data_IF_596213712159
#
_entry.id   IF_596213712159
#
_cell.length_a   1.000
_cell.length_b   1.000
_cell.length_c   1.000
_cell.angle_alpha   90.00
_cell.angle_beta   90.00
_cell.angle_gamma   90.00
#
_symmetry.space_group_name_H-M   'P 1'
#
loop_
_entity.id
_entity.type
_entity.pdbx_description
1 polymer ?
2 polymer ?
3 non-polymer ?
4 non-polymer ?
5 non-polymer ?
6 water ?
#
loop_
_entity_poly.entity_id
_entity_poly.type
_entity_poly.pdbx_seq_one_letter_code
_entity_poly.pdbx_strand_id
1 'polydeoxyribonucleotide' '(DT)(DC)(DT)(6OG)(DG)(DG)(DG)(DT)(DC)(DC)(DT)(DA)(DG)(DG)(DA)(DC)(DC)(DOC)' ?
#
# COMPACT_ATOMS: atom_id res chain seq x y z
N UNK C 25 -11.95 4.40 -26.81
CA UNK C 25 -12.98 5.31 -26.23
C UNK C 25 -13.25 4.93 -24.77
N UNK C 26 -13.39 3.62 -24.53
CA UNK C 26 -13.48 3.10 -23.17
C UNK C 26 -12.14 2.63 -22.58
N UNK C 27 -11.16 2.28 -23.43
CA UNK C 27 -9.94 1.53 -22.97
C UNK C 27 -8.76 2.32 -22.43
N UNK C 28 -8.43 2.00 -21.21
CA UNK C 28 -7.43 2.76 -20.57
C UNK C 28 -6.09 2.05 -20.66
N UNK C 29 -5.06 2.82 -20.39
CA UNK C 29 -3.69 2.33 -20.13
C UNK C 29 -3.32 2.77 -18.73
N UNK C 30 -3.18 1.80 -17.84
CA UNK C 30 -2.85 2.04 -16.43
C UNK C 30 -1.48 1.45 -16.15
N UNK C 31 -0.71 2.14 -15.33
CA UNK C 31 0.54 1.53 -14.82
C UNK C 31 0.46 1.43 -13.31
N UNK C 32 0.87 0.28 -12.77
CA UNK C 32 1.09 0.08 -11.32
C UNK C 32 2.61 0.03 -11.05
N UNK C 33 3.08 0.92 -10.19
CA UNK C 33 4.54 1.04 -9.92
C UNK C 33 4.71 0.49 -8.48
N UNK C 34 5.66 -0.41 -8.25
CA UNK C 34 5.66 -1.19 -6.99
C UNK C 34 7.17 -1.26 -6.63
N UNK C 35 7.59 -0.46 -5.63
CA UNK C 35 9.02 -0.38 -5.32
C UNK C 35 9.48 -1.71 -4.69
N UNK C 36 10.71 -2.09 -4.93
CA UNK C 36 11.23 -3.29 -4.32
C UNK C 36 11.55 -3.08 -2.80
N UNK C 37 11.15 -4.01 -1.92
CA UNK C 37 11.58 -4.04 -0.52
C UNK C 37 11.67 -2.66 0.19
N UNK C 38 10.69 -1.81 -0.07
CA UNK C 38 10.90 -0.39 0.11
C UNK C 38 11.71 0.13 1.36
N UNK C 39 11.33 -0.30 2.55
CA UNK C 39 11.97 0.21 3.79
C UNK C 39 13.42 -0.22 3.73
N UNK C 40 13.70 -1.44 3.24
CA UNK C 40 15.09 -1.87 3.18
C UNK C 40 15.92 -1.02 2.19
N UNK C 41 15.34 -0.65 1.03
CA UNK C 41 15.98 0.27 0.09
C UNK C 41 16.33 1.56 0.75
N UNK C 42 15.36 2.13 1.45
CA UNK C 42 15.66 3.37 2.16
C UNK C 42 16.82 3.16 3.16
N UNK C 43 16.79 2.13 3.99
CA UNK C 43 17.90 1.89 4.95
C UNK C 43 19.22 1.62 4.26
N UNK C 44 19.20 0.87 3.16
CA UNK C 44 20.43 0.59 2.40
C UNK C 44 21.10 1.83 1.84
N UNK C 45 20.27 2.75 1.38
CA UNK C 45 20.76 4.06 0.94
C UNK C 45 21.31 4.88 2.10
N UNK C 46 20.63 4.88 3.25
CA UNK C 46 21.15 5.56 4.46
C UNK C 46 22.48 5.01 4.95
N UNK C 47 22.67 3.70 4.82
CA UNK C 47 23.86 3.06 5.34
C UNK C 47 24.37 2.07 4.29
N UNK C 48 25.23 2.55 3.37
CA UNK C 48 25.63 1.64 2.30
C UNK C 48 26.50 0.48 2.80
N UNK C 49 26.98 0.54 4.04
CA UNK C 49 27.63 -0.63 4.65
C UNK C 49 26.73 -1.87 4.57
N UNK C 50 25.40 -1.65 4.53
CA UNK C 50 24.39 -2.71 4.47
C UNK C 50 24.04 -3.17 3.03
N UNK C 51 24.61 -2.51 2.02
CA UNK C 51 24.25 -2.75 0.61
C UNK C 51 24.50 -4.20 0.17
N UNK C 52 25.63 -4.74 0.62
CA UNK C 52 26.04 -6.07 0.23
C UNK C 52 25.68 -7.10 1.31
N UNK C 53 24.96 -6.65 2.34
CA UNK C 53 24.72 -7.48 3.52
C UNK C 53 23.24 -7.87 3.58
N UNK C 54 22.95 -9.07 4.12
CA UNK C 54 21.55 -9.47 4.26
C UNK C 54 20.91 -8.58 5.32
N UNK C 55 19.78 -7.96 4.98
CA UNK C 55 19.19 -6.97 5.88
C UNK C 55 17.70 -7.12 6.01
N UNK C 56 17.27 -7.05 7.27
CA UNK C 56 15.87 -7.00 7.68
C UNK C 56 15.59 -5.70 8.44
N UNK C 57 14.37 -5.20 8.28
CA UNK C 57 13.89 -4.00 8.95
C UNK C 57 12.91 -4.52 10.02
N UNK C 58 13.23 -4.23 11.29
CA UNK C 58 12.53 -4.76 12.44
C UNK C 58 11.56 -3.71 13.02
N UNK C 59 10.36 -4.17 13.39
CA UNK C 59 9.40 -3.40 14.15
C UNK C 59 8.97 -4.33 15.26
N UNK C 60 9.29 -3.97 16.51
CA UNK C 60 9.05 -4.86 17.63
C UNK C 60 9.67 -6.23 17.27
N UNK C 61 8.90 -7.31 17.39
CA UNK C 61 9.44 -8.68 17.19
C UNK C 61 9.26 -9.18 15.75
N UNK C 62 9.01 -8.25 14.82
CA UNK C 62 8.70 -8.62 13.46
C UNK C 62 9.75 -8.13 12.49
N UNK C 63 10.15 -8.99 11.54
CA UNK C 63 10.92 -8.53 10.39
C UNK C 63 9.93 -8.21 9.29
N UNK C 64 9.59 -6.91 9.20
CA UNK C 64 8.50 -6.49 8.41
C UNK C 64 8.88 -6.55 6.94
N UNK C 65 10.16 -6.31 6.65
CA UNK C 65 10.63 -6.51 5.28
C UNK C 65 12.15 -6.74 5.29
N UNK C 66 12.68 -7.21 4.15
CA UNK C 66 14.10 -7.55 4.03
C UNK C 66 14.56 -7.37 2.59
N UNK C 67 15.87 -7.20 2.39
CA UNK C 67 16.39 -6.99 1.04
C UNK C 67 16.54 -8.35 0.29
N UNK C 68 16.72 -8.34 -1.04
CA UNK C 68 16.64 -9.60 -1.81
C UNK C 68 17.75 -10.57 -1.42
N UNK C 69 18.82 -10.07 -0.78
CA UNK C 69 19.91 -10.89 -0.25
C UNK C 69 19.50 -11.65 1.03
N UNK C 70 18.50 -11.15 1.76
CA UNK C 70 17.94 -11.89 2.89
C UNK C 70 16.90 -12.89 2.40
N UNK C 71 16.07 -12.48 1.41
CA UNK C 71 15.09 -13.41 0.82
C UNK C 71 15.70 -14.70 0.24
N UNK C 72 16.90 -14.59 -0.36
CA UNK C 72 17.60 -15.78 -0.87
C UNK C 72 18.05 -16.75 0.26
N UNK C 73 18.10 -16.29 1.50
CA UNK C 73 18.36 -17.16 2.62
C UNK C 73 17.11 -17.60 3.33
N UNK C 74 15.96 -17.47 2.69
CA UNK C 74 14.68 -17.89 3.30
C UNK C 74 14.12 -16.94 4.35
N UNK C 75 14.58 -15.69 4.37
CA UNK C 75 13.96 -14.68 5.21
C UNK C 75 12.70 -14.23 4.47
N UNK C 76 11.54 -14.29 5.13
CA UNK C 76 10.30 -13.91 4.49
C UNK C 76 9.71 -12.62 5.07
N UNK C 77 8.92 -11.93 4.26
CA UNK C 77 8.23 -10.74 4.71
C UNK C 77 7.25 -11.07 5.83
N UNK C 78 7.28 -10.25 6.89
CA UNK C 78 6.49 -10.47 8.13
C UNK C 78 6.76 -11.84 8.79
N UNK C 79 8.04 -12.18 8.86
CA UNK C 79 8.53 -13.33 9.64
C UNK C 79 8.96 -12.81 11.01
N UNK C 80 8.66 -13.52 12.09
CA UNK C 80 9.15 -13.01 13.36
C UNK C 80 10.68 -13.13 13.48
N UNK C 81 11.25 -12.33 14.39
CA UNK C 81 12.71 -12.09 14.49
C UNK C 81 13.52 -13.32 14.94
N UNK C 82 12.96 -14.16 15.80
CA UNK C 82 13.67 -15.40 16.15
C UNK C 82 13.73 -16.37 14.97
N UNK C 83 12.58 -16.60 14.32
CA UNK C 83 12.53 -17.37 13.07
C UNK C 83 13.53 -16.87 12.03
N UNK C 84 13.65 -15.54 11.92
CA UNK C 84 14.51 -14.89 10.93
C UNK C 84 16.00 -15.13 11.16
N UNK C 85 16.46 -14.92 12.40
CA UNK C 85 17.83 -15.26 12.80
C UNK C 85 18.08 -16.77 12.64
N UNK C 86 17.13 -17.56 13.15
CA UNK C 86 17.15 -19.02 13.05
C UNK C 86 17.31 -19.49 11.59
N UNK C 87 16.78 -18.70 10.65
CA UNK C 87 16.88 -19.01 9.23
C UNK C 87 18.23 -18.51 8.66
N UNK C 88 18.57 -17.25 8.98
CA UNK C 88 19.80 -16.64 8.51
C UNK C 88 20.50 -15.92 9.68
N UNK C 89 21.40 -16.65 10.40
CA UNK C 89 22.05 -16.18 11.65
C UNK C 89 22.84 -14.91 11.52
N UNK C 90 23.34 -14.64 10.35
CA UNK C 90 24.10 -13.44 10.18
C UNK C 90 23.21 -12.26 9.83
N UNK C 91 21.92 -12.47 9.70
CA UNK C 91 21.07 -11.32 9.21
C UNK C 91 21.21 -10.00 10.06
N UNK C 92 21.45 -8.89 9.40
CA UNK C 92 21.57 -7.62 10.08
C UNK C 92 20.18 -7.01 10.27
N UNK C 93 19.89 -6.47 11.45
CA UNK C 93 18.55 -5.86 11.67
C UNK C 93 18.62 -4.37 11.96
N UNK C 94 17.69 -3.61 11.37
CA UNK C 94 17.63 -2.17 11.56
C UNK C 94 16.23 -1.80 12.01
N UNK C 95 16.11 -0.94 13.01
CA UNK C 95 14.81 -0.59 13.53
C UNK C 95 14.01 0.31 12.60
N UNK C 96 12.81 -0.15 12.27
CA UNK C 96 12.02 0.60 11.33
C UNK C 96 10.75 1.11 11.96
N UNK C 97 10.72 1.25 13.28
CA UNK C 97 9.47 1.70 13.95
C UNK C 97 9.08 3.15 13.60
N UNK C 98 10.08 4.01 13.38
CA UNK C 98 9.86 5.43 13.08
C UNK C 98 9.74 5.45 11.57
N UNK C 99 8.55 5.84 11.06
CA UNK C 99 8.31 5.76 9.62
C UNK C 99 8.66 7.05 8.87
N UNK C 100 9.22 8.04 9.56
CA UNK C 100 9.39 9.39 8.97
C UNK C 100 10.15 9.35 7.64
N UNK C 101 11.28 8.64 7.62
CA UNK C 101 12.06 8.66 6.41
C UNK C 101 11.38 7.88 5.30
N UNK C 102 10.67 6.79 5.63
CA UNK C 102 10.06 6.01 4.59
C UNK C 102 8.91 6.88 4.00
N UNK C 103 8.20 7.52 4.89
CA UNK C 103 7.07 8.35 4.48
C UNK C 103 7.60 9.49 3.59
N UNK C 104 8.70 10.13 3.96
CA UNK C 104 9.26 11.23 3.11
C UNK C 104 9.65 10.74 1.70
N UNK C 105 10.39 9.62 1.65
CA UNK C 105 10.68 9.02 0.33
C UNK C 105 9.48 8.62 -0.48
N UNK C 106 8.46 8.12 0.22
CA UNK C 106 7.26 7.68 -0.44
C UNK C 106 6.55 8.83 -1.20
N UNK C 107 6.49 10.01 -0.57
CA UNK C 107 5.94 11.19 -1.21
C UNK C 107 6.88 11.71 -2.32
N UNK C 108 8.20 11.54 -2.19
CA UNK C 108 9.06 11.94 -3.30
C UNK C 108 8.78 11.04 -4.51
N UNK C 109 8.53 9.75 -4.28
CA UNK C 109 8.13 8.90 -5.40
C UNK C 109 6.82 9.37 -6.09
N UNK C 110 5.77 9.58 -5.30
CA UNK C 110 4.49 9.93 -5.85
C UNK C 110 4.55 11.29 -6.61
N UNK C 111 5.29 12.24 -6.07
CA UNK C 111 5.35 13.53 -6.73
C UNK C 111 6.09 13.38 -8.05
N UNK C 112 7.11 12.52 -8.07
CA UNK C 112 7.87 12.30 -9.33
C UNK C 112 6.89 11.71 -10.38
N UNK C 113 6.08 10.75 -9.96
CA UNK C 113 5.10 10.17 -10.91
C UNK C 113 4.08 11.21 -11.36
N UNK C 114 3.70 12.13 -10.47
CA UNK C 114 2.71 13.12 -10.80
C UNK C 114 3.21 14.10 -11.89
N UNK C 115 4.54 14.23 -12.03
CA UNK C 115 5.09 15.05 -13.08
C UNK C 115 4.87 14.39 -14.45
N UNK C 116 4.82 13.06 -14.49
CA UNK C 116 4.46 12.36 -15.72
C UNK C 116 3.04 12.62 -16.09
N UNK C 117 2.13 12.34 -15.16
CA UNK C 117 0.72 12.54 -15.39
C UNK C 117 0.12 12.76 -14.02
N UNK C 118 -0.78 13.73 -13.87
CA UNK C 118 -1.17 14.09 -12.54
C UNK C 118 -2.11 13.12 -11.84
N UNK C 119 -2.75 12.19 -12.53
CA UNK C 119 -3.68 11.33 -11.80
C UNK C 119 -2.95 10.14 -11.23
N UNK C 120 -2.46 10.34 -9.99
CA UNK C 120 -1.67 9.28 -9.30
C UNK C 120 -2.34 8.90 -7.98
N UNK C 121 -2.62 7.61 -7.89
CA UNK C 121 -3.27 7.04 -6.74
C UNK C 121 -2.23 6.24 -5.92
N UNK C 122 -2.08 6.59 -4.65
CA UNK C 122 -1.13 5.88 -3.77
C UNK C 122 -1.78 4.63 -3.19
N UNK C 123 -1.07 3.54 -3.02
CA UNK C 123 -1.60 2.41 -2.29
C UNK C 123 -0.53 2.06 -1.30
N UNK C 124 -0.76 2.34 -0.03
CA UNK C 124 0.32 2.21 0.97
C UNK C 124 1.50 3.12 0.63
N UNK C 125 2.67 2.84 1.17
CA UNK C 125 3.80 3.75 0.99
C UNK C 125 4.61 3.39 -0.22
N UNK C 126 4.40 2.22 -0.79
CA UNK C 126 5.33 1.78 -1.86
C UNK C 126 4.73 1.42 -3.20
N UNK C 127 3.43 1.68 -3.36
CA UNK C 127 2.77 1.38 -4.66
C UNK C 127 2.04 2.65 -5.13
N UNK C 128 2.05 2.89 -6.44
CA UNK C 128 1.25 3.97 -7.03
C UNK C 128 0.61 3.47 -8.31
N UNK C 129 -0.59 3.94 -8.59
CA UNK C 129 -1.18 3.72 -9.93
C UNK C 129 -1.16 5.04 -10.65
N UNK C 130 -0.92 4.99 -11.98
CA UNK C 130 -1.07 6.21 -12.83
C UNK C 130 -1.91 5.91 -14.01
N UNK C 131 -2.85 6.80 -14.34
CA UNK C 131 -3.64 6.54 -15.52
C UNK C 131 -2.89 7.19 -16.66
N UNK C 132 -2.37 6.39 -17.62
CA UNK C 132 -1.58 6.89 -18.74
C UNK C 132 -2.34 7.12 -20.05
N UNK C 133 -3.65 6.91 -20.04
CA UNK C 133 -4.43 6.94 -21.26
C UNK C 133 -4.20 8.20 -22.09
N UNK C 134 -4.28 9.36 -21.44
CA UNK C 134 -4.21 10.65 -22.16
C UNK C 134 -2.79 10.86 -22.70
N UNK C 135 -1.82 10.51 -21.89
CA UNK C 135 -0.42 10.59 -22.24
C UNK C 135 -0.06 9.69 -23.42
N UNK C 136 -0.57 8.48 -23.41
CA UNK C 136 -0.40 7.55 -24.55
C UNK C 136 -0.98 8.11 -25.80
N UNK C 137 -2.22 8.59 -25.73
CA UNK C 137 -2.89 9.17 -26.89
C UNK C 137 -2.17 10.38 -27.49
N UNK C 138 -1.60 11.22 -26.63
CA UNK C 138 -0.86 12.39 -27.09
C UNK C 138 0.40 11.92 -27.78
N UNK C 139 1.11 10.94 -27.22
CA UNK C 139 2.31 10.43 -27.89
C UNK C 139 1.96 9.80 -29.21
N UNK C 140 0.89 9.01 -29.27
CA UNK C 140 0.51 8.43 -30.58
C UNK C 140 0.17 9.49 -31.63
N UNK C 141 -0.53 10.55 -31.22
CA UNK C 141 -0.85 11.63 -32.17
C UNK C 141 0.41 12.27 -32.73
N UNK C 142 1.52 12.19 -32.00
CA UNK C 142 2.80 12.78 -32.41
C UNK C 142 3.52 11.95 -33.47
N UNK C 143 3.22 10.65 -33.53
CA UNK C 143 3.83 9.71 -34.47
C UNK C 143 3.27 9.81 -35.87
N UNK C 144 4.16 9.68 -36.84
CA UNK C 144 3.82 9.95 -38.21
C UNK C 144 3.19 8.81 -39.00
N UNK C 145 3.08 7.63 -38.42
CA UNK C 145 2.49 6.48 -39.11
C UNK C 145 3.44 5.67 -40.01
N UNK C 146 4.70 6.08 -40.11
CA UNK C 146 5.71 5.30 -40.81
C UNK C 146 6.73 5.12 -39.66
N UNK C 147 6.29 5.49 -38.46
CA UNK C 147 7.03 5.28 -37.22
C UNK C 147 6.18 4.41 -36.29
N UNK C 148 4.91 4.26 -36.65
CA UNK C 148 3.95 3.43 -35.92
C UNK C 148 4.35 1.95 -35.98
N UNK C 149 4.86 1.54 -37.15
CA UNK C 149 5.41 0.19 -37.38
C UNK C 149 6.68 -0.02 -36.53
N UNK C 150 7.29 1.07 -36.09
CA UNK C 150 8.54 1.00 -35.34
C UNK C 150 8.34 0.91 -33.81
N UNK C 151 7.08 0.97 -33.33
CA UNK C 151 6.79 0.91 -31.86
C UNK C 151 7.29 -0.40 -31.22
N UNK C 152 8.06 -0.30 -30.12
CA UNK C 152 8.56 -1.53 -29.49
C UNK C 152 8.21 -1.56 -28.04
N UNK C 153 8.15 -2.75 -27.49
CA UNK C 153 7.93 -2.88 -26.03
C UNK C 153 9.21 -2.55 -25.26
N UNK C 154 9.00 -1.99 -24.06
CA UNK C 154 10.06 -1.93 -23.09
C UNK C 154 9.80 -2.91 -21.96
N UNK C 155 10.74 -3.84 -21.75
CA UNK C 155 10.58 -4.86 -20.69
C UNK C 155 9.83 -6.11 -21.16
N UNK C 156 9.24 -6.85 -20.21
CA UNK C 156 8.63 -8.16 -20.55
C UNK C 156 7.21 -8.01 -21.09
N UNK C 157 6.86 -8.93 -21.98
CA UNK C 157 5.42 -9.09 -22.36
C UNK C 157 4.93 -10.35 -21.62
N UNK C 158 3.83 -10.19 -20.88
CA UNK C 158 3.28 -11.30 -20.08
C UNK C 158 2.97 -12.48 -20.98
N UNK C 159 3.40 -13.65 -20.52
CA UNK C 159 3.15 -14.96 -21.14
C UNK C 159 3.81 -15.03 -22.50
N UNK C 160 4.82 -14.16 -22.72
CA UNK C 160 5.48 -14.13 -24.02
C UNK C 160 4.60 -13.95 -25.21
N UNK C 161 3.54 -13.19 -25.03
CA UNK C 161 2.56 -13.15 -26.06
C UNK C 161 3.09 -12.35 -27.29
N UNK C 162 2.72 -12.80 -28.48
CA UNK C 162 3.07 -12.10 -29.71
C UNK C 162 2.43 -10.73 -29.81
N UNK C 163 3.20 -9.74 -30.20
CA UNK C 163 2.64 -8.39 -30.38
C UNK C 163 2.03 -8.27 -31.80
N UNK C 164 0.86 -7.66 -31.91
CA UNK C 164 0.33 -7.34 -33.26
C UNK C 164 0.35 -5.83 -33.40
N UNK C 165 1.29 -5.33 -34.20
CA UNK C 165 1.45 -3.89 -34.39
C UNK C 165 0.27 -3.27 -35.16
N UNK C 166 -0.61 -4.08 -35.74
CA UNK C 166 -1.81 -3.51 -36.34
C UNK C 166 -2.97 -3.43 -35.33
N UNK C 167 -2.76 -3.90 -34.12
CA UNK C 167 -3.83 -3.88 -33.10
C UNK C 167 -3.67 -2.62 -32.27
N UNK C 168 -4.61 -1.67 -32.42
CA UNK C 168 -4.46 -0.39 -31.66
C UNK C 168 -4.33 -0.56 -30.15
N UNK C 169 -4.94 -1.62 -29.58
CA UNK C 169 -4.79 -1.88 -28.10
C UNK C 169 -3.38 -2.30 -27.75
N UNK C 170 -2.77 -3.13 -28.59
CA UNK C 170 -1.36 -3.54 -28.34
C UNK C 170 -0.43 -2.32 -28.44
N UNK C 171 -0.57 -1.52 -29.51
CA UNK C 171 0.23 -0.26 -29.69
C UNK C 171 0.12 0.67 -28.49
N UNK C 172 -1.11 0.84 -28.00
CA UNK C 172 -1.27 1.70 -26.79
C UNK C 172 -0.61 1.16 -25.53
N UNK C 173 -0.73 -0.15 -25.30
CA UNK C 173 -0.05 -0.77 -24.15
C UNK C 173 1.48 -0.76 -24.31
N UNK C 174 2.01 -0.93 -25.53
CA UNK C 174 3.47 -0.78 -25.70
C UNK C 174 3.94 0.63 -25.41
N UNK C 175 3.17 1.64 -25.84
CA UNK C 175 3.61 3.03 -25.53
C UNK C 175 3.51 3.18 -23.99
N UNK C 176 2.51 2.57 -23.39
CA UNK C 176 2.43 2.50 -21.89
C UNK C 176 3.71 1.92 -21.30
N UNK C 177 4.19 0.79 -21.85
CA UNK C 177 5.44 0.16 -21.33
C UNK C 177 6.61 1.15 -21.50
N UNK C 178 6.65 1.95 -22.57
CA UNK C 178 7.78 2.91 -22.72
C UNK C 178 7.72 3.99 -21.65
N UNK C 179 6.52 4.48 -21.41
CA UNK C 179 6.39 5.51 -20.31
C UNK C 179 6.77 4.89 -18.95
N UNK C 180 6.31 3.68 -18.69
CA UNK C 180 6.70 2.99 -17.47
C UNK C 180 8.20 2.84 -17.29
N UNK C 181 8.90 2.48 -18.37
CA UNK C 181 10.38 2.43 -18.36
C UNK C 181 10.96 3.82 -18.04
N UNK C 182 10.42 4.89 -18.66
CA UNK C 182 10.88 6.25 -18.34
C UNK C 182 10.68 6.58 -16.85
N UNK C 183 9.51 6.22 -16.31
CA UNK C 183 9.26 6.46 -14.86
C UNK C 183 10.27 5.67 -13.99
N UNK C 184 10.52 4.43 -14.33
CA UNK C 184 11.45 3.66 -13.57
C UNK C 184 12.86 4.24 -13.66
N UNK C 185 13.27 4.66 -14.84
CA UNK C 185 14.60 5.28 -15.02
C UNK C 185 14.68 6.58 -14.20
N UNK C 186 13.58 7.34 -14.16
CA UNK C 186 13.63 8.64 -13.50
C UNK C 186 13.66 8.36 -12.00
N UNK C 187 12.94 7.35 -11.51
CA UNK C 187 12.98 7.10 -10.04
C UNK C 187 14.37 6.63 -9.59
N UNK C 188 15.05 5.82 -10.42
CA UNK C 188 16.44 5.45 -10.10
C UNK C 188 17.38 6.68 -10.18
N UNK C 189 17.29 7.40 -11.29
CA UNK C 189 18.22 8.52 -11.53
C UNK C 189 18.02 9.67 -10.57
N UNK C 190 16.77 9.91 -10.18
CA UNK C 190 16.50 11.12 -9.35
C UNK C 190 16.40 10.83 -7.86
N UNK C 191 15.98 9.61 -7.52
CA UNK C 191 15.76 9.24 -6.09
C UNK C 191 16.58 8.03 -5.63
N UNK C 192 17.25 7.32 -6.56
CA UNK C 192 18.11 6.20 -6.11
C UNK C 192 17.35 4.90 -5.87
N UNK C 193 16.07 4.84 -6.30
CA UNK C 193 15.17 3.73 -5.98
C UNK C 193 14.88 2.83 -7.19
N UNK C 194 14.84 1.52 -6.95
CA UNK C 194 14.42 0.56 -8.02
C UNK C 194 13.02 0.07 -7.74
N UNK C 195 12.31 -0.36 -8.77
CA UNK C 195 11.03 -0.97 -8.46
C UNK C 195 10.50 -1.62 -9.72
N UNK C 196 9.34 -2.26 -9.61
CA UNK C 196 8.76 -2.97 -10.79
C UNK C 196 7.57 -2.13 -11.31
N UNK C 197 7.11 -2.40 -12.53
CA UNK C 197 5.92 -1.78 -13.01
C UNK C 197 5.14 -2.80 -13.80
N UNK C 198 3.83 -2.62 -13.84
CA UNK C 198 2.95 -3.50 -14.64
C UNK C 198 2.12 -2.56 -15.45
N UNK C 199 1.92 -2.83 -16.74
CA UNK C 199 1.08 -1.96 -17.57
C UNK C 199 -0.06 -2.85 -18.11
N UNK C 200 -1.28 -2.40 -17.92
CA UNK C 200 -2.49 -3.15 -18.32
C UNK C 200 -3.67 -2.28 -18.54
N UNK C 201 -4.84 -2.85 -18.91
CA UNK C 201 -5.97 -1.98 -19.24
C UNK C 201 -6.81 -1.54 -18.01
N UNK C 202 -6.50 -2.04 -16.82
CA UNK C 202 -7.23 -1.52 -15.65
C UNK C 202 -6.34 -1.77 -14.38
N UNK C 203 -6.78 -1.30 -13.22
CA UNK C 203 -5.85 -1.30 -12.03
C UNK C 203 -5.63 -2.67 -11.50
N UNK C 204 -6.67 -3.50 -11.49
CA UNK C 204 -6.49 -4.91 -11.09
C UNK C 204 -5.40 -5.63 -11.87
N UNK C 205 -5.51 -5.57 -13.20
CA UNK C 205 -4.62 -6.33 -14.03
C UNK C 205 -3.16 -5.71 -13.98
N UNK C 206 -3.09 -4.40 -13.87
CA UNK C 206 -1.77 -3.73 -13.75
C UNK C 206 -1.07 -4.18 -12.46
N UNK C 207 -1.79 -4.13 -11.36
CA UNK C 207 -1.26 -4.65 -10.06
C UNK C 207 -0.87 -6.14 -10.13
N UNK C 208 -1.70 -6.98 -10.74
CA UNK C 208 -1.33 -8.37 -10.89
C UNK C 208 -0.11 -8.59 -11.77
N UNK C 209 0.00 -7.84 -12.85
CA UNK C 209 1.05 -8.18 -13.79
C UNK C 209 2.38 -7.53 -13.38
N UNK C 210 2.33 -6.51 -12.51
CA UNK C 210 3.60 -5.82 -12.17
C UNK C 210 4.51 -6.72 -11.34
N UNK C 211 3.93 -7.71 -10.67
CA UNK C 211 4.67 -8.60 -9.82
C UNK C 211 5.18 -9.88 -10.59
N UNK C 212 4.95 -10.00 -11.88
CA UNK C 212 5.32 -11.27 -12.59
C UNK C 212 6.84 -11.50 -12.71
N UNK C 213 7.58 -10.43 -12.99
CA UNK C 213 9.05 -10.43 -13.01
C UNK C 213 9.57 -9.45 -11.99
N UNK C 214 10.30 -9.94 -11.00
CA UNK C 214 10.82 -9.06 -9.95
C UNK C 214 12.13 -9.67 -9.50
N UNK C 215 13.03 -8.87 -8.87
CA UNK C 215 12.88 -7.40 -8.58
C UNK C 215 13.26 -6.55 -9.79
N UNK C 216 12.92 -5.25 -9.73
CA UNK C 216 13.44 -4.25 -10.63
C UNK C 216 13.26 -4.58 -12.14
N UNK C 217 12.04 -4.97 -12.51
CA UNK C 217 11.67 -5.32 -13.88
C UNK C 217 10.30 -4.79 -14.14
N UNK C 218 9.84 -4.90 -15.38
CA UNK C 218 8.50 -4.49 -15.69
C UNK C 218 7.90 -5.42 -16.72
N UNK C 219 6.58 -5.45 -16.68
CA UNK C 219 5.79 -6.36 -17.53
C UNK C 219 4.54 -5.68 -18.08
N UNK C 220 4.19 -5.99 -19.35
CA UNK C 220 3.00 -5.48 -19.94
C UNK C 220 2.03 -6.66 -20.25
N UNK C 221 0.76 -6.44 -19.96
CA UNK C 221 -0.27 -7.45 -20.23
C UNK C 221 -1.06 -7.08 -21.49
N UNK C 222 -1.01 -7.93 -22.54
CA UNK C 222 -1.87 -7.69 -23.71
C UNK C 222 -3.19 -8.39 -23.45
N UNK C 223 -4.26 -7.91 -24.06
CA UNK C 223 -5.60 -8.33 -23.66
C UNK C 223 -5.82 -9.87 -23.79
N UNK C 224 -5.23 -10.48 -24.83
CA UNK C 224 -5.47 -11.92 -25.06
C UNK C 224 -4.93 -12.84 -23.96
N UNK C 225 -4.05 -12.32 -23.11
CA UNK C 225 -3.45 -13.08 -22.00
C UNK C 225 -4.07 -12.82 -20.61
N UNK C 226 -5.13 -12.02 -20.59
CA UNK C 226 -5.84 -11.73 -19.31
C UNK C 226 -6.33 -12.97 -18.59
N UNK C 227 -6.94 -13.91 -19.33
CA UNK C 227 -7.43 -15.09 -18.64
C UNK C 227 -6.21 -15.91 -18.10
N UNK C 228 -5.10 -15.97 -18.82
CA UNK C 228 -4.00 -16.75 -18.34
C UNK C 228 -3.51 -16.08 -17.01
N UNK C 229 -3.41 -14.77 -16.97
CA UNK C 229 -2.96 -14.09 -15.72
C UNK C 229 -3.91 -14.43 -14.55
N UNK C 230 -5.21 -14.18 -14.72
CA UNK C 230 -6.16 -14.41 -13.60
C UNK C 230 -6.15 -15.87 -13.14
N UNK C 231 -6.05 -16.82 -14.08
CA UNK C 231 -6.02 -18.22 -13.68
C UNK C 231 -4.65 -18.64 -13.19
N UNK C 232 -3.60 -17.79 -13.32
CA UNK C 232 -2.31 -18.13 -12.72
C UNK C 232 -2.35 -18.06 -11.16
N UNK C 233 -3.31 -17.34 -10.61
CA UNK C 233 -3.51 -17.26 -9.13
C UNK C 233 -3.89 -18.58 -8.55
N UNK C 234 -3.46 -18.87 -7.33
CA UNK C 234 -3.79 -20.14 -6.78
C UNK C 234 -4.88 -20.15 -5.76
N UNK C 235 -5.34 -18.97 -5.41
CA UNK C 235 -6.49 -18.94 -4.53
C UNK C 235 -7.06 -17.54 -4.54
N UNK C 236 -8.36 -17.45 -4.24
CA UNK C 236 -9.08 -16.22 -4.44
C UNK C 236 -8.58 -15.08 -3.57
N UNK C 237 -7.91 -15.34 -2.43
CA UNK C 237 -7.32 -14.31 -1.55
C UNK C 237 -6.24 -13.50 -2.25
N UNK C 238 -5.69 -14.05 -3.37
CA UNK C 238 -4.64 -13.39 -4.10
C UNK C 238 -5.20 -12.28 -4.93
N UNK C 239 -6.50 -12.23 -5.07
CA UNK C 239 -7.09 -11.14 -5.86
C UNK C 239 -7.18 -9.87 -4.98
N UNK C 240 -6.55 -8.75 -5.43
CA UNK C 240 -6.63 -7.55 -4.66
C UNK C 240 -8.13 -7.10 -4.52
N UNK C 241 -8.58 -6.89 -3.30
CA UNK C 241 -9.96 -6.49 -2.96
C UNK C 241 -10.67 -7.64 -2.27
N UNK C 242 -10.17 -8.85 -2.43
CA UNK C 242 -10.65 -9.96 -1.63
C UNK C 242 -9.70 -10.20 -0.43
N UNK C 243 -10.12 -9.84 0.78
CA UNK C 243 -9.25 -9.91 1.98
C UNK C 243 -9.47 -11.10 2.89
N UNK C 244 -9.00 -11.02 4.14
CA UNK C 244 -9.20 -12.15 5.06
C UNK C 244 -10.67 -12.52 5.26
N UNK C 245 -11.52 -11.54 5.61
CA UNK C 245 -12.92 -11.86 5.89
C UNK C 245 -13.60 -12.54 4.69
N UNK C 246 -13.50 -11.89 3.53
CA UNK C 246 -14.24 -12.29 2.34
C UNK C 246 -13.79 -13.67 1.84
N UNK C 247 -12.48 -13.90 1.81
CA UNK C 247 -11.93 -15.19 1.42
C UNK C 247 -12.44 -16.27 2.36
N UNK C 248 -12.53 -15.95 3.66
CA UNK C 248 -13.01 -16.93 4.64
C UNK C 248 -14.47 -17.27 4.37
N UNK C 249 -15.28 -16.26 4.01
CA UNK C 249 -16.64 -16.46 3.55
C UNK C 249 -16.70 -17.39 2.33
N UNK C 250 -15.87 -17.07 1.33
CA UNK C 250 -15.88 -17.82 0.07
C UNK C 250 -15.53 -19.26 0.32
N UNK C 251 -14.46 -19.46 1.09
CA UNK C 251 -13.99 -20.84 1.45
C UNK C 251 -15.11 -21.64 2.06
N UNK C 252 -15.91 -21.00 2.91
CA UNK C 252 -17.04 -21.67 3.58
C UNK C 252 -18.12 -22.05 2.57
N UNK C 253 -18.19 -21.36 1.43
CA UNK C 253 -19.18 -21.68 0.39
C UNK C 253 -18.66 -22.71 -0.67
N UNK C 254 -17.44 -23.21 -0.42
CA UNK C 254 -16.77 -24.15 -1.33
C UNK C 254 -16.08 -23.46 -2.50
N UNK C 255 -15.91 -22.12 -2.44
CA UNK C 255 -15.26 -21.39 -3.50
C UNK C 255 -13.77 -21.22 -3.23
N UNK C 256 -12.94 -21.88 -4.01
CA UNK C 256 -11.51 -21.80 -3.74
C UNK C 256 -10.69 -21.24 -4.90
N UNK C 257 -10.91 -21.75 -6.09
CA UNK C 257 -10.12 -21.18 -7.22
C UNK C 257 -10.76 -19.97 -7.84
N UNK C 258 -9.99 -19.28 -8.69
CA UNK C 258 -10.55 -18.11 -9.41
C UNK C 258 -11.73 -18.62 -10.26
N UNK C 259 -11.53 -19.73 -10.98
CA UNK C 259 -12.62 -20.31 -11.75
C UNK C 259 -13.83 -20.70 -10.92
N UNK C 260 -13.63 -21.27 -9.73
CA UNK C 260 -14.80 -21.44 -8.81
C UNK C 260 -15.65 -20.17 -8.67
N UNK C 261 -14.99 -19.03 -8.49
CA UNK C 261 -15.66 -17.77 -8.24
C UNK C 261 -16.32 -17.26 -9.51
N UNK C 262 -15.62 -17.42 -10.64
CA UNK C 262 -16.15 -17.05 -11.97
C UNK C 262 -17.48 -17.79 -12.28
N UNK C 263 -17.53 -19.08 -11.90
CA UNK C 263 -18.71 -19.90 -12.24
C UNK C 263 -19.72 -20.04 -11.11
N UNK C 264 -19.51 -19.42 -9.96
CA UNK C 264 -20.44 -19.55 -8.84
C UNK C 264 -21.72 -18.73 -9.10
N UNK C 265 -22.84 -19.20 -8.54
CA UNK C 265 -24.14 -18.52 -8.69
C UNK C 265 -24.12 -17.07 -8.18
N UNK C 266 -24.37 -16.13 -9.20
CA UNK C 266 -24.53 -14.69 -8.79
C UNK C 266 -25.52 -14.49 -7.62
N UNK C 267 -26.64 -15.20 -7.69
CA UNK C 267 -27.75 -14.95 -6.79
C UNK C 267 -27.41 -15.38 -5.35
N UNK C 268 -26.65 -16.59 -5.29
CA UNK C 268 -26.30 -17.08 -3.96
C UNK C 268 -25.21 -16.17 -3.38
N UNK C 269 -24.28 -15.79 -4.27
CA UNK C 269 -23.23 -14.84 -3.92
C UNK C 269 -23.83 -13.51 -3.39
N UNK C 270 -24.89 -13.00 -4.04
CA UNK C 270 -25.51 -11.72 -3.60
C UNK C 270 -26.15 -11.81 -2.21
N UNK C 271 -26.75 -12.99 -1.94
CA UNK C 271 -27.43 -13.23 -0.68
C UNK C 271 -26.42 -13.31 0.46
N UNK C 272 -25.30 -13.95 0.19
CA UNK C 272 -24.27 -14.20 1.20
C UNK C 272 -23.46 -12.95 1.50
N UNK C 273 -23.06 -12.21 0.36
CA UNK C 273 -22.11 -11.13 0.53
C UNK C 273 -22.66 -9.72 0.41
N UNK C 274 -24.02 -9.64 0.11
CA UNK C 274 -24.64 -8.37 -0.24
C UNK C 274 -24.34 -8.14 -1.71
N UNK C 275 -25.15 -7.32 -2.36
CA UNK C 275 -25.02 -7.08 -3.80
C UNK C 275 -23.70 -6.40 -4.13
N UNK C 276 -23.25 -5.50 -3.25
CA UNK C 276 -22.07 -4.70 -3.54
C UNK C 276 -20.81 -5.58 -3.62
N UNK C 277 -20.50 -6.29 -2.52
CA UNK C 277 -19.34 -7.20 -2.54
C UNK C 277 -19.52 -8.21 -3.70
N UNK C 278 -20.65 -8.93 -3.72
CA UNK C 278 -20.87 -10.01 -4.69
C UNK C 278 -20.56 -9.56 -6.12
N UNK C 279 -21.21 -8.48 -6.58
CA UNK C 279 -21.08 -8.06 -7.98
C UNK C 279 -19.68 -7.56 -8.27
N UNK C 280 -19.10 -6.86 -7.33
CA UNK C 280 -17.74 -6.38 -7.57
C UNK C 280 -16.66 -7.51 -7.60
N UNK C 281 -16.74 -8.47 -6.67
CA UNK C 281 -15.66 -9.48 -6.62
C UNK C 281 -15.82 -10.52 -7.71
N UNK C 282 -17.06 -10.81 -8.13
CA UNK C 282 -17.22 -11.74 -9.24
C UNK C 282 -16.70 -11.10 -10.54
N UNK C 283 -16.88 -9.78 -10.73
CA UNK C 283 -16.19 -9.08 -11.86
C UNK C 283 -14.69 -9.16 -11.75
N UNK C 284 -14.16 -8.90 -10.57
CA UNK C 284 -12.68 -9.14 -10.38
C UNK C 284 -12.20 -10.52 -10.84
N UNK C 285 -13.00 -11.56 -10.59
CA UNK C 285 -12.56 -12.90 -10.90
C UNK C 285 -12.38 -13.10 -12.38
N UNK C 286 -13.08 -12.28 -13.17
CA UNK C 286 -12.91 -12.30 -14.63
C UNK C 286 -11.81 -11.39 -15.14
N UNK C 287 -11.13 -10.67 -14.24
CA UNK C 287 -10.17 -9.65 -14.74
C UNK C 287 -10.78 -8.26 -15.02
N UNK C 288 -12.05 -8.04 -14.65
CA UNK C 288 -12.78 -6.79 -15.00
C UNK C 288 -12.80 -5.90 -13.80
N UNK C 289 -12.44 -4.65 -13.98
CA UNK C 289 -12.31 -3.72 -12.90
C UNK C 289 -12.46 -2.33 -13.51
N UNK C 290 -13.65 -1.72 -13.38
CA UNK C 290 -13.81 -0.40 -13.93
C UNK C 290 -13.45 0.75 -12.98
N UNK C 291 -12.83 0.46 -11.83
CA UNK C 291 -12.63 1.54 -10.84
C UNK C 291 -11.59 2.54 -11.40
N UNK C 292 -11.82 3.83 -11.17
CA UNK C 292 -10.86 4.83 -11.72
C UNK C 292 -9.64 4.97 -10.85
N UNK C 293 -8.57 5.41 -11.47
CA UNK C 293 -7.42 5.87 -10.70
C UNK C 293 -7.82 7.19 -10.12
N UNK C 294 -7.71 7.29 -8.81
CA UNK C 294 -8.14 8.49 -8.04
C UNK C 294 -6.89 9.25 -7.65
N UNK C 295 -6.93 10.55 -7.77
CA UNK C 295 -5.81 11.38 -7.43
C UNK C 295 -5.74 11.41 -5.91
N UNK C 296 -4.68 10.85 -5.33
CA UNK C 296 -4.58 10.80 -3.86
C UNK C 296 -4.38 12.16 -3.17
N UNK C 297 -3.49 12.98 -3.76
CA UNK C 297 -3.16 14.27 -3.20
C UNK C 297 -2.59 14.14 -1.80
N UNK C 298 -2.78 15.16 -0.99
CA UNK C 298 -2.30 15.16 0.38
C UNK C 298 -3.12 14.17 1.25
N UNK C 299 -2.51 13.67 2.32
CA UNK C 299 -3.23 12.67 3.11
C UNK C 299 -4.48 13.19 3.84
N UNK C 300 -5.42 12.28 4.10
CA UNK C 300 -6.70 12.66 4.79
C UNK C 300 -6.59 12.57 6.30
N UNK C 301 -5.51 11.93 6.78
CA UNK C 301 -5.28 11.73 8.20
C UNK C 301 -3.76 11.58 8.47
N UNK C 302 -3.38 11.74 9.74
CA UNK C 302 -1.99 11.62 10.23
C UNK C 302 -2.11 10.87 11.54
N UNK C 303 -1.42 9.74 11.73
CA UNK C 303 -1.53 9.07 13.03
C UNK C 303 -0.20 8.48 13.40
N UNK C 304 -0.09 8.12 14.66
CA UNK C 304 1.06 7.38 15.16
C UNK C 304 0.62 6.41 16.21
N UNK C 305 1.37 5.33 16.34
CA UNK C 305 0.96 4.20 17.11
C UNK C 305 2.14 3.78 17.99
N UNK C 306 1.82 3.20 19.14
CA UNK C 306 2.82 2.35 19.76
C UNK C 306 2.21 1.16 20.45
N UNK C 307 2.92 0.06 20.27
CA UNK C 307 2.57 -1.29 20.64
C UNK C 307 3.47 -1.72 21.84
N UNK C 308 2.93 -2.59 22.70
CA UNK C 308 3.60 -3.02 23.93
C UNK C 308 2.84 -4.23 24.48
N UNK C 309 3.47 -5.07 25.29
CA UNK C 309 2.68 -6.05 26.00
C UNK C 309 2.46 -5.58 27.39
N UNK C 310 1.28 -5.02 27.63
CA UNK C 310 0.80 -4.56 28.93
C UNK C 310 1.71 -3.62 29.69
N UNK C 311 2.31 -2.69 28.98
CA UNK C 311 3.33 -1.80 29.48
C UNK C 311 2.52 -0.51 29.62
N UNK C 312 1.21 -0.66 29.57
CA UNK C 312 0.34 0.47 29.81
C UNK C 312 -0.94 0.10 30.38
N UNK C 313 -0.73 0.17 31.64
CA UNK C 313 -1.67 0.40 32.75
C UNK C 313 -0.63 1.03 33.69
N UNK C 314 -0.80 2.26 34.18
CA UNK C 314 -1.94 3.07 33.95
C UNK C 314 -1.28 4.39 34.28
N UNK C 315 -1.77 5.42 33.65
CA UNK C 315 -1.17 6.75 33.61
C UNK C 315 0.37 6.62 33.35
N UNK C 316 0.70 5.56 32.59
CA UNK C 316 1.95 5.39 31.90
C UNK C 316 1.46 5.68 30.49
N UNK C 317 0.13 5.79 30.44
CA UNK C 317 -0.66 6.14 29.26
C UNK C 317 -0.54 7.62 28.86
N UNK C 318 -0.65 8.52 29.84
CA UNK C 318 -0.58 9.98 29.56
C UNK C 318 0.80 10.31 28.97
N UNK C 319 1.84 9.75 29.57
CA UNK C 319 3.19 9.90 29.05
C UNK C 319 3.25 9.43 27.58
N UNK C 320 2.77 8.22 27.31
CA UNK C 320 2.83 7.68 25.94
C UNK C 320 2.06 8.56 24.96
N UNK C 321 0.92 9.05 25.42
CA UNK C 321 0.01 9.87 24.62
C UNK C 321 0.64 11.25 24.37
N UNK C 322 1.31 11.79 25.38
CA UNK C 322 2.21 12.94 25.20
C UNK C 322 3.29 12.75 24.12
N UNK C 323 4.00 11.62 24.14
CA UNK C 323 5.04 11.42 23.13
C UNK C 323 4.45 11.37 21.70
N UNK C 324 3.35 10.63 21.54
CA UNK C 324 2.65 10.51 20.25
C UNK C 324 2.19 11.87 19.78
N UNK C 325 1.62 12.65 20.68
CA UNK C 325 1.15 13.95 20.33
C UNK C 325 2.29 14.86 19.89
N UNK C 326 3.41 14.78 20.60
CA UNK C 326 4.56 15.62 20.32
C UNK C 326 4.90 15.51 18.82
N UNK C 327 5.11 14.28 18.38
CA UNK C 327 5.51 13.95 17.00
C UNK C 327 4.44 14.37 16.00
N UNK C 328 3.18 14.03 16.28
CA UNK C 328 2.10 14.38 15.38
C UNK C 328 1.93 15.88 15.16
N UNK C 329 2.15 16.70 16.22
CA UNK C 329 2.06 18.13 16.06
C UNK C 329 3.11 18.69 15.10
N UNK C 330 4.32 18.12 15.12
CA UNK C 330 5.32 18.50 14.11
C UNK C 330 4.87 18.21 12.68
N UNK C 331 4.22 17.06 12.47
CA UNK C 331 3.82 16.68 11.12
C UNK C 331 2.74 17.61 10.53
N UNK C 332 1.66 17.77 11.28
CA UNK C 332 0.61 18.78 10.99
C UNK C 332 1.17 20.20 10.78
N UNK C 333 2.08 20.62 11.65
CA UNK C 333 2.75 21.92 11.51
C UNK C 333 3.56 22.03 10.21
N UNK C 334 4.25 20.95 9.81
CA UNK C 334 5.02 21.02 8.57
C UNK C 334 4.09 20.84 7.36
N UNK C 335 2.96 20.19 7.59
CA UNK C 335 1.97 19.95 6.53
C UNK C 335 1.32 21.27 6.07
N UNK C 336 0.92 22.11 7.02
CA UNK C 336 0.34 23.43 6.71
C UNK C 336 -1.17 23.54 6.88
N UNK C 337 -1.89 22.48 6.54
CA UNK C 337 -3.33 22.36 6.73
C UNK C 337 -3.61 22.15 8.19
N UNK C 338 -4.83 22.40 8.63
CA UNK C 338 -5.12 22.17 10.03
C UNK C 338 -6.25 21.15 10.25
N UNK C 339 -6.08 20.26 11.26
CA UNK C 339 -7.02 19.18 11.57
C UNK C 339 -8.13 19.66 12.51
N UNK C 340 -9.36 19.19 12.28
CA UNK C 340 -10.50 19.63 13.09
C UNK C 340 -11.06 18.48 13.92
N UNK C 341 -10.49 17.29 13.80
CA UNK C 341 -10.94 16.15 14.58
C UNK C 341 -9.71 15.43 15.08
N UNK C 342 -9.74 15.05 16.36
CA UNK C 342 -8.73 14.21 16.97
C UNK C 342 -9.37 12.91 17.43
N UNK C 343 -8.59 11.83 17.36
CA UNK C 343 -9.10 10.54 17.73
C UNK C 343 -8.07 9.80 18.60
N UNK C 344 -8.55 9.11 19.62
CA UNK C 344 -7.68 8.25 20.41
C UNK C 344 -8.10 6.80 20.22
N UNK C 345 -7.11 5.94 20.02
CA UNK C 345 -7.36 4.54 19.75
C UNK C 345 -6.60 3.69 20.81
N UNK C 346 -7.27 2.68 21.36
CA UNK C 346 -6.62 1.73 22.30
C UNK C 346 -6.79 0.27 21.81
N UNK C 347 -6.06 -0.65 22.42
CA UNK C 347 -6.33 -2.06 22.24
C UNK C 347 -6.20 -2.79 23.56
N UNK C 348 -7.11 -3.74 23.81
CA UNK C 348 -7.16 -4.52 25.05
C UNK C 348 -6.85 -6.02 24.80
N UNK C 349 -6.53 -6.71 25.90
CA UNK C 349 -6.18 -8.14 25.96
C UNK C 349 -6.59 -8.60 27.36
N UNK C 350 -6.44 -9.86 27.74
CA UNK C 350 -6.19 -11.02 26.93
C UNK C 350 -7.38 -11.80 27.46
N UNK C 351 -7.43 -13.08 27.06
CA UNK C 351 -6.25 -13.68 26.41
C UNK C 351 -6.12 -13.84 24.86
N UNK C 352 -6.73 -14.87 24.25
CA UNK C 352 -6.54 -15.06 22.84
C UNK C 352 -7.94 -14.77 22.43
N UNK C 353 -8.16 -13.71 21.67
CA UNK C 353 -9.59 -13.48 21.34
C UNK C 353 -10.20 -12.89 20.02
N UNK C 354 -9.99 -11.62 19.80
CA UNK C 354 -10.57 -10.93 18.67
C UNK C 354 -9.66 -9.77 18.36
N UNK C 355 -9.66 -9.36 17.08
CA UNK C 355 -8.88 -8.21 16.57
C UNK C 355 -9.23 -6.76 16.95
N UNK C 356 -10.52 -6.39 16.90
CA UNK C 356 -10.97 -5.05 17.28
C UNK C 356 -10.35 -4.16 18.34
N UNK C 357 -10.00 -2.96 17.91
CA UNK C 357 -9.54 -1.90 18.78
C UNK C 357 -10.78 -1.08 19.17
N UNK C 358 -10.60 -0.07 20.01
CA UNK C 358 -11.69 0.82 20.38
C UNK C 358 -11.23 2.26 20.25
N UNK C 359 -12.13 3.15 19.83
CA UNK C 359 -11.74 4.55 19.71
C UNK C 359 -12.80 5.57 20.19
N UNK C 360 -12.28 6.77 20.45
CA UNK C 360 -13.04 7.95 20.76
C UNK C 360 -12.43 9.13 20.01
N UNK C 361 -13.29 9.96 19.44
CA UNK C 361 -12.89 11.16 18.72
C UNK C 361 -13.82 12.31 19.17
N UNK C 362 -13.38 13.55 18.92
CA UNK C 362 -14.19 14.74 19.13
C UNK C 362 -13.55 15.86 18.32
N UNK C 363 -14.31 16.93 18.03
CA UNK C 363 -13.68 18.06 17.36
C UNK C 363 -12.59 18.62 18.25
N UNK C 364 -11.58 19.20 17.61
CA UNK C 364 -10.60 20.05 18.26
C UNK C 364 -11.26 21.42 18.45
N UNK C 365 -11.14 22.03 19.66
CA UNK C 365 -11.74 23.37 19.84
C UNK C 365 -11.11 24.43 18.93
N UNK C 366 -11.91 25.43 18.54
CA UNK C 366 -11.50 26.42 17.54
C UNK C 366 -10.20 27.17 17.89
N UNK C 367 -10.10 27.69 19.11
CA UNK C 367 -8.90 28.42 19.49
C UNK C 367 -7.70 27.47 19.40
N UNK C 368 -7.92 26.22 19.78
CA UNK C 368 -6.86 25.20 19.79
C UNK C 368 -6.30 24.92 18.38
N UNK C 369 -7.15 24.97 17.37
CA UNK C 369 -6.71 24.87 15.96
C UNK C 369 -5.95 26.15 15.61
N UNK C 370 -4.70 26.24 16.09
CA UNK C 370 -3.86 27.43 15.86
C UNK C 370 -2.36 27.17 16.02
N UNK C 371 -1.84 26.34 15.12
CA UNK C 371 -0.46 25.84 15.17
C UNK C 371 0.45 26.55 14.16
N UNK C 377 3.08 22.39 27.02
CA UNK C 377 2.14 23.43 27.48
C UNK C 377 1.22 23.92 26.35
N UNK C 378 1.54 25.10 25.80
CA UNK C 378 0.61 25.92 24.99
C UNK C 378 -0.35 25.17 24.02
N UNK C 379 0.18 24.24 23.23
CA UNK C 379 -0.69 23.39 22.38
C UNK C 379 -0.86 22.00 23.06
N UNK C 380 0.19 21.58 23.77
CA UNK C 380 0.24 20.26 24.39
C UNK C 380 -0.83 20.00 25.48
N UNK C 381 -0.78 20.81 26.57
CA UNK C 381 -1.67 20.73 27.78
C UNK C 381 -3.16 20.68 27.33
N UNK C 382 -3.59 21.66 26.49
CA UNK C 382 -4.97 21.55 25.97
C UNK C 382 -5.25 20.21 25.21
N UNK C 383 -4.35 19.76 24.32
CA UNK C 383 -4.57 18.50 23.52
C UNK C 383 -4.49 17.24 24.37
N UNK C 384 -3.52 17.21 25.30
CA UNK C 384 -3.35 16.07 26.22
C UNK C 384 -4.58 15.94 27.10
N UNK C 385 -5.08 17.11 27.56
CA UNK C 385 -6.27 17.06 28.37
C UNK C 385 -7.50 16.53 27.63
N UNK C 386 -7.62 16.95 26.33
CA UNK C 386 -8.66 16.41 25.47
C UNK C 386 -8.49 14.90 25.43
N UNK C 387 -7.27 14.46 25.06
CA UNK C 387 -6.95 13.05 24.92
C UNK C 387 -7.20 12.22 26.19
N UNK C 388 -6.82 12.77 27.35
CA UNK C 388 -7.00 12.04 28.59
C UNK C 388 -8.48 11.86 28.96
N UNK C 389 -9.32 12.83 28.56
CA UNK C 389 -10.76 12.69 28.71
C UNK C 389 -11.37 11.61 27.80
N UNK C 390 -10.90 11.54 26.53
CA UNK C 390 -11.32 10.51 25.60
C UNK C 390 -10.84 9.14 26.09
N UNK C 391 -9.65 9.19 26.76
CA UNK C 391 -9.09 8.04 27.45
C UNK C 391 -10.02 7.54 28.54
N UNK C 392 -10.47 8.43 29.40
CA UNK C 392 -11.35 7.98 30.47
C UNK C 392 -12.64 7.40 29.95
N UNK C 393 -13.20 7.98 28.90
CA UNK C 393 -14.49 7.52 28.38
C UNK C 393 -14.47 6.04 28.01
N UNK C 394 -13.26 5.55 27.72
CA UNK C 394 -13.03 4.20 27.21
C UNK C 394 -12.52 3.24 28.27
N UNK C 395 -11.71 3.72 29.18
CA UNK C 395 -11.05 2.89 30.16
C UNK C 395 -11.55 3.29 31.54
N UNK C 396 -11.98 2.31 32.32
CA UNK C 396 -12.44 2.61 33.67
C UNK C 396 -11.21 2.61 34.49
N UNK C 397 -10.82 3.79 34.89
CA UNK C 397 -9.53 3.97 35.55
C UNK C 397 -9.48 3.28 36.90
N UNK C 398 -10.58 2.73 37.34
CA UNK C 398 -10.53 1.86 38.49
C UNK C 398 -11.19 0.57 38.08
N UNK C 399 -10.91 -0.53 38.73
CA UNK C 399 -11.52 -1.76 38.28
C UNK C 399 -11.15 -1.97 36.82
N UNK C 400 -9.86 -1.79 36.54
CA UNK C 400 -9.21 -1.66 35.22
C UNK C 400 -8.98 -2.86 34.27
N UNK C 401 -8.65 -2.51 33.02
CA UNK C 401 -8.39 -3.41 31.88
C UNK C 401 -6.99 -3.15 31.30
N UNK C 402 -6.36 -4.17 30.67
CA UNK C 402 -4.94 -4.18 30.21
C UNK C 402 -4.70 -3.77 28.74
N UNK C 403 -3.91 -2.72 28.53
CA UNK C 403 -3.71 -2.17 27.17
C UNK C 403 -2.47 -2.72 26.42
N UNK C 404 -2.62 -2.88 25.10
CA UNK C 404 -1.55 -3.37 24.24
C UNK C 404 -1.24 -2.38 23.12
N UNK C 405 -1.93 -1.24 23.11
CA UNK C 405 -1.73 -0.24 22.06
C UNK C 405 -2.36 1.11 22.41
N UNK C 406 -1.60 2.16 22.11
CA UNK C 406 -2.10 3.53 22.09
C UNK C 406 -1.75 4.18 20.74
N UNK C 407 -2.70 4.92 20.20
CA UNK C 407 -2.54 5.55 18.90
C UNK C 407 -3.31 6.86 18.90
N UNK C 408 -2.74 7.90 18.32
CA UNK C 408 -3.51 9.16 18.19
C UNK C 408 -3.62 9.42 16.69
N UNK C 409 -4.76 9.94 16.25
CA UNK C 409 -4.99 10.26 14.88
C UNK C 409 -5.60 11.63 14.76
N UNK C 410 -5.03 12.46 13.87
CA UNK C 410 -5.60 13.74 13.50
C UNK C 410 -6.25 13.55 12.14
N UNK C 411 -7.48 14.01 12.00
CA UNK C 411 -8.12 13.96 10.66
C UNK C 411 -9.07 15.14 10.48
N UNK C 412 -9.94 15.07 9.45
CA UNK C 412 -10.88 16.15 9.12
C UNK C 412 -10.05 17.41 8.90
N UNK C 413 -9.08 17.30 7.97
CA UNK C 413 -8.13 18.34 7.61
C UNK C 413 -8.76 19.38 6.70
N UNK C 414 -8.66 20.63 7.12
CA UNK C 414 -9.21 21.71 6.32
C UNK C 414 -8.21 22.85 6.11
X LIG D 1 5.08 -4.23 -0.05
X LIG D 1 4.19 -5.39 0.21
X LIG D 1 5.14 -3.53 -1.38
X LIG D 1 6.54 -4.83 0.20
X LIG D 1 8.10 -4.32 -0.10
X LIG D 1 8.26 -2.86 -0.79
X LIG D 1 8.59 -4.52 1.31
X LIG D 1 8.56 -5.82 -0.75
X LIG D 1 8.43 -6.51 -2.29
X LIG D 1 7.89 -7.86 -2.60
X LIG D 1 7.52 -5.46 -3.09
X LIG D 1 9.76 -6.20 -3.10
X LIG D 1 5.05 -3.17 1.13
X LIG D 1 6.00 -3.22 2.13
X LIG D 1 6.22 -1.85 2.77
X LIG D 1 5.06 -1.92 3.72
X LIG D 1 7.44 -2.65 3.27
X LIG D 1 8.83 -2.03 2.94
X LIG D 1 7.04 -2.91 4.78
X LIG D 1 5.57 -2.22 4.96
X LIG D 1 4.49 -3.11 5.24
X LIG D 1 4.12 -3.23 6.59
X LIG D 1 4.70 -2.56 7.44
X LIG D 1 3.13 -4.09 6.96
X LIG D 1 2.45 -4.83 5.98
X LIG D 1 1.55 -5.59 6.33
X LIG D 1 2.80 -4.73 4.65
X LIG D 1 2.03 -5.60 3.67
X LIG D 1 3.83 -3.88 4.26
X LIG E 1 6.77 -2.79 -2.97
X LIG F 1 -6.45 -10.00 -1.47
X LIG G 1 3.78 -4.09 -3.03
#
# INVERSE_FOLDING_TARGET
MELADVGAAASSQGVHDQVLPTPNASSRVIVHVDLDCFYAQVEMISNPELKDKPLGVQQKYLVVTCNYEARKLGVKKLMNVRDAKEKCPQLVLVNGEDLTRYREMSYKVTELLEEFSPVVERLGFDENFVDLTEMVEKRLQQLQSDELSAVTVSGHVYNNQSINLLDVLHIRLLVGSQIAAEMREAMYNQLGLTGCAGVASNKLLAKLVSGVFKPNQQTVLLPESCQHLIHSLNHIKEIPGIGYKTAKCLEALGINSVRDLQTFSPKILEKELGISVAQRIQKLSFGEDNSPVILSGPPQSFSEEDSFKKCSSEVEAKNKIEELLASLLNRVCQDGRKPHTVRLIIRRYSSEKHYGRESRQCPIPSHVIQKLGTGNYDVMTPMVDILMKLFRNMVNVKMPFHLTLLSVCFCNLKALNTAK
TTP PA O1A O2A O3A PB O1B O2B O3B PG O1G O2G O3G O5' C5' C4' O4' C3' O3' C2' C1' N1 C2 O2 N3 C4 O4 C5 C5M C6
MG MG
NA NA
MG MG
#
